data_IF_833258674864
#
_entry.id   IF_833258674864
#
_cell.length_a   1.000
_cell.length_b   1.000
_cell.length_c   1.000
_cell.angle_alpha   90.00
_cell.angle_beta   90.00
_cell.angle_gamma   90.00
#
_symmetry.space_group_name_H-M   'P 1'
#
loop_
_entity.id
_entity.type
_entity.pdbx_description
1 polymer ?
#
# COMPACT_ATOMS: atom_id res chain seq x y z
N UNK A 1 -35.93 -12.88 3.73
CA UNK A 1 -35.72 -12.74 2.85
C UNK A 1 -35.93 -11.63 2.07
N UNK A 2 -34.58 -11.10 0.98
CA UNK A 2 -34.86 -9.97 0.32
C UNK A 2 -35.99 -10.16 -0.64
N UNK A 3 -36.65 -9.49 -0.87
CA UNK A 3 -37.72 -9.04 -1.81
C UNK A 3 -37.19 -9.68 -3.32
N UNK A 4 -38.23 -10.08 -3.49
CA UNK A 4 -37.65 -10.57 -5.25
C UNK A 4 -38.25 -9.75 -6.46
N UNK A 5 -37.70 -8.03 -5.66
CA UNK A 5 -38.43 -7.55 -6.75
C UNK A 5 -37.66 -5.90 -6.98
N UNK A 6 -37.00 -5.91 -8.04
CA UNK A 6 -36.34 -4.65 -8.51
C UNK A 6 -37.13 -3.33 -8.99
N UNK A 7 -37.29 -2.02 -8.25
CA UNK A 7 -37.54 -1.31 -8.10
C UNK A 7 -36.92 -0.45 -9.49
N UNK A 8 -37.83 -0.48 -10.62
CA UNK A 8 -37.68 0.21 -11.57
C UNK A 8 -38.09 1.70 -11.82
N UNK A 9 -36.99 3.12 -12.02
CA UNK A 9 -37.48 4.06 -12.12
C UNK A 9 -37.68 4.50 -13.33
N UNK A 10 -39.33 5.09 -13.80
CA UNK A 10 -39.29 5.55 -15.58
C UNK A 10 -39.31 6.57 -15.47
N UNK A 11 -38.19 7.19 -16.29
CA UNK A 11 -38.18 8.56 -16.81
C UNK A 11 -38.87 9.05 -18.43
N UNK A 12 -39.95 10.14 -18.31
CA UNK A 12 -40.11 10.40 -18.84
C UNK A 12 -39.66 12.22 -19.44
N UNK A 13 -39.67 12.62 -20.22
CA UNK A 13 -39.26 14.78 -20.40
C UNK A 13 -39.81 14.56 -19.70
N UNK A 14 -40.85 14.74 -19.02
CA UNK A 14 -41.93 15.62 -18.04
C UNK A 14 -41.81 15.06 -16.14
N UNK A 15 -40.89 15.47 -15.50
CA UNK A 15 -40.84 15.33 -13.76
C UNK A 15 -41.95 14.62 -13.25
N UNK A 16 -43.24 15.10 -13.53
CA UNK A 16 -44.76 15.26 -13.23
C UNK A 16 -44.94 14.01 -13.88
N UNK A 17 -44.71 13.20 -14.91
CA UNK A 17 -44.74 12.11 -15.62
C UNK A 17 -43.79 10.62 -14.97
N UNK A 18 -43.19 11.04 -13.91
CA UNK A 18 -41.90 10.42 -13.80
C UNK A 18 -42.51 9.27 -12.82
N UNK A 19 -42.34 7.37 -12.70
CA UNK A 19 -42.91 6.71 -11.78
C UNK A 19 -42.20 5.83 -11.73
N UNK A 20 -42.20 5.20 -10.23
CA UNK A 20 -41.31 4.21 -9.95
C UNK A 20 -42.54 2.75 -10.27
N UNK A 21 -41.80 1.70 -11.09
CA UNK A 21 -42.27 0.35 -11.02
C UNK A 21 -41.62 -1.06 -10.18
N UNK A 22 -42.37 -1.41 -9.37
CA UNK A 22 -41.86 -2.82 -8.95
C UNK A 22 -41.92 -4.08 -9.69
N UNK A 23 -40.96 -4.19 -10.34
CA UNK A 23 -40.92 -5.49 -11.33
C UNK A 23 -39.84 -6.98 -10.79
N UNK A 24 -40.38 -7.97 -11.03
CA UNK A 24 -40.22 -9.17 -10.35
C UNK A 24 -38.40 -9.48 -10.81
N UNK A 25 -37.64 -9.53 -10.26
CA UNK A 25 -36.00 -9.80 -10.20
C UNK A 25 -35.61 -10.89 -11.38
N UNK A 26 -36.90 -11.97 -10.96
CA UNK A 26 -36.49 -13.12 -12.62
C UNK A 26 -36.93 -12.56 -13.81
N UNK A 27 -37.41 -11.29 -14.12
CA UNK A 27 -37.68 -11.17 -15.15
C UNK A 27 -36.20 -10.98 -16.37
N UNK A 28 -36.35 -10.98 -17.41
CA UNK A 28 -35.31 -11.13 -18.30
C UNK A 28 -35.39 -9.63 -19.00
N UNK A 29 -34.87 -8.99 -19.62
CA UNK A 29 -34.63 -7.51 -20.18
C UNK A 29 -35.87 -6.87 -20.65
N UNK A 30 -35.67 -8.22 -22.08
CA UNK A 30 -36.51 -7.82 -22.91
C UNK A 30 -38.48 -8.20 -22.16
N UNK A 31 -38.63 -8.93 -21.25
CA UNK A 31 -39.92 -8.96 -20.58
C UNK A 31 -40.29 -7.72 -19.53
N UNK A 32 -38.85 -7.33 -19.35
CA UNK A 32 -38.86 -6.24 -18.27
C UNK A 32 -39.66 -5.18 -19.08
N UNK A 33 -39.36 -4.97 -20.32
CA UNK A 33 -39.36 -3.58 -21.62
C UNK A 33 -41.22 -3.62 -21.27
N UNK A 34 -41.04 -5.25 -21.94
CA UNK A 34 -42.65 -4.94 -22.02
C UNK A 34 -43.69 -4.92 -21.06
N UNK A 35 -43.68 -5.65 -19.71
CA UNK A 35 -44.15 -5.49 -18.76
C UNK A 35 -44.33 -3.61 -18.06
N UNK A 36 -43.31 -3.22 -18.39
CA UNK A 36 -42.72 -1.56 -17.81
C UNK A 36 -43.62 -1.11 -18.78
N UNK A 37 -43.71 -0.71 -20.11
CA UNK A 37 -44.34 -0.41 -21.70
C UNK A 37 -46.08 -0.49 -21.02
N UNK A 38 -46.61 -1.53 -20.51
CA UNK A 38 -47.77 -1.85 -20.18
C UNK A 38 -48.10 -0.69 -18.81
N UNK A 39 -47.57 -1.05 -17.61
CA UNK A 39 -47.71 -0.23 -17.06
C UNK A 39 -47.42 1.11 -16.38
N UNK A 40 -46.78 1.44 -17.52
CA UNK A 40 -46.71 3.44 -18.12
C UNK A 40 -48.01 3.16 -19.00
N UNK A 41 -48.43 2.60 -19.78
CA UNK A 41 -49.60 2.95 -20.82
C UNK A 41 -50.68 2.86 -19.49
N UNK A 42 -50.62 2.19 -18.65
CA UNK A 42 -51.88 2.36 -18.28
C UNK A 42 -51.57 3.12 -17.01
N UNK A 43 -50.54 3.95 -16.87
CA UNK A 43 -50.30 5.48 -15.62
C UNK A 43 -50.71 6.51 -16.64
N UNK A 44 -50.14 6.81 -17.73
CA UNK A 44 -50.18 7.64 -18.12
C UNK A 44 -51.44 7.44 -18.43
N UNK A 45 -52.12 6.91 -19.28
CA UNK A 45 -53.77 6.91 -19.41
C UNK A 45 -54.57 7.51 -17.88
N UNK A 46 -54.21 7.11 -16.70
CA UNK A 46 -54.92 7.53 -15.61
C UNK A 46 -54.40 9.40 -15.18
N UNK A 47 -53.58 9.92 -16.08
CA UNK A 47 -53.35 11.37 -15.53
C UNK A 47 -54.38 12.11 -16.65
N UNK A 48 -55.30 12.64 -16.06
CA UNK A 48 -56.41 13.72 -16.53
C UNK A 48 -55.34 14.52 -17.24
N UNK A 49 -55.88 15.01 -18.74
CA UNK A 49 -55.34 15.74 -20.22
C UNK A 49 -54.28 14.87 -20.24
N UNK A 50 -53.59 13.97 -20.35
CA UNK A 50 -52.45 13.12 -20.98
C UNK A 50 -53.58 12.84 -22.17
N UNK A 51 -53.20 12.43 -23.36
CA UNK A 51 -53.89 12.01 -24.50
C UNK A 51 -53.03 10.66 -24.39
N UNK A 52 -54.21 9.73 -25.21
CA UNK A 52 -53.36 8.49 -25.38
C UNK A 52 -51.89 8.00 -25.51
N UNK A 53 -50.98 7.75 -25.50
CA UNK A 53 -49.75 7.85 -25.96
C UNK A 53 -49.59 6.42 -26.25
N UNK A 54 -49.26 6.36 -27.69
CA UNK A 54 -48.43 4.53 -28.57
C UNK A 54 -47.05 4.73 -28.02
N UNK A 55 -46.76 3.70 -27.23
CA UNK A 55 -45.22 3.53 -26.79
C UNK A 55 -44.94 2.83 -27.84
N UNK A 56 -43.70 2.75 -28.46
CA UNK A 56 -43.00 1.94 -29.55
C UNK A 56 -42.14 0.61 -28.46
N UNK A 57 -41.92 -0.23 -28.46
CA UNK A 57 -40.93 -1.07 -27.69
C UNK A 57 -39.55 -0.72 -28.46
N UNK A 58 -39.18 -0.20 -29.48
CA UNK A 58 -37.62 0.13 -30.18
C UNK A 58 -37.40 1.60 -29.25
N UNK A 59 -37.98 2.29 -28.98
CA UNK A 59 -38.37 3.46 -28.22
C UNK A 59 -38.23 3.48 -26.41
N UNK A 60 -37.87 2.09 -25.64
CA UNK A 60 -37.94 1.45 -24.24
C UNK A 60 -36.92 1.16 -24.23
N UNK A 61 -35.33 1.76 -23.41
CA UNK A 61 -34.41 1.18 -23.10
C UNK A 61 -34.32 1.56 -21.65
N UNK A 62 -33.21 0.51 -20.80
CA UNK A 62 -32.79 0.33 -19.92
C UNK A 62 -31.30 1.29 -19.48
N UNK A 63 -31.52 2.06 -18.63
CA UNK A 63 -30.16 2.70 -18.09
C UNK A 63 -29.45 2.00 -16.77
N UNK A 64 -28.41 1.75 -16.76
CA UNK A 64 -27.48 1.56 -17.94
C UNK A 64 -27.48 0.43 -19.11
N UNK A 65 -27.29 1.20 -20.00
CA UNK A 65 -27.24 0.07 -21.41
C UNK A 65 -27.43 -1.37 -21.50
N UNK A 66 -28.35 -2.30 -21.44
CA UNK A 66 -27.53 -3.47 -21.42
C UNK A 66 -27.45 -4.25 -22.84
N UNK A 67 -26.48 -4.70 -23.24
CA UNK A 67 -26.19 -5.49 -24.78
C UNK A 67 -27.06 -6.57 -24.60
N UNK A 68 -27.74 -7.39 -24.19
CA UNK A 68 -28.05 -8.92 -23.87
C UNK A 68 -29.91 -8.87 -23.19
N UNK A 69 -31.00 -8.24 -24.37
CA UNK A 69 -32.14 -8.20 -23.66
C UNK A 69 -32.45 -9.88 -23.26
N UNK A 70 -31.65 -10.47 -23.03
CA UNK A 70 -31.98 -12.09 -22.04
C UNK A 70 -30.97 -12.35 -20.82
N UNK A 71 -30.85 -10.63 -20.63
CA UNK A 71 -30.19 -10.66 -19.19
C UNK A 71 -31.07 -10.49 -18.15
N UNK A 72 -30.79 -11.46 -16.87
CA UNK A 72 -32.24 -11.43 -15.81
C UNK A 72 -31.70 -9.77 -15.23
N UNK A 73 -32.89 -9.31 -14.93
CA UNK A 73 -32.83 -7.51 -14.43
C UNK A 73 -32.24 -7.66 -13.16
N UNK A 74 -32.12 -8.98 -12.39
CA UNK A 74 -31.67 -9.13 -10.63
C UNK A 74 -30.25 -8.79 -10.91
N UNK A 75 -29.87 -9.42 -12.01
CA UNK A 75 -28.37 -9.32 -12.45
C UNK A 75 -27.81 -8.27 -12.86
N UNK A 76 -28.43 -7.09 -12.87
CA UNK A 76 -28.09 -5.91 -13.41
C UNK A 76 -27.35 -4.95 -12.01
N UNK A 77 -26.12 -4.15 -12.05
CA UNK A 77 -25.56 -3.80 -11.20
C UNK A 77 -26.30 -2.06 -10.91
N UNK A 78 -27.04 -1.05 -9.90
CA UNK A 78 -27.39 -0.28 -9.70
C UNK A 78 -28.81 -0.06 -9.92
N UNK A 79 -29.68 0.77 -9.89
CA UNK A 79 -30.38 1.57 -9.90
C UNK A 79 -30.88 1.47 -11.32
N UNK A 80 -31.87 0.62 -11.60
CA UNK A 80 -32.48 0.51 -13.14
C UNK A 80 -33.58 1.87 -13.38
N UNK A 81 -32.66 2.50 -14.24
CA UNK A 81 -34.11 3.53 -15.25
C UNK A 81 -34.25 3.07 -16.68
N UNK A 82 -35.47 3.14 -16.37
CA UNK A 82 -36.18 3.06 -18.09
C UNK A 82 -36.37 4.14 -18.46
N UNK A 83 -36.11 4.35 -19.81
CA UNK A 83 -36.19 5.67 -20.44
C UNK A 83 -36.87 5.17 -21.78
N UNK A 84 -38.01 6.33 -21.94
CA UNK A 84 -39.28 5.75 -22.53
C UNK A 84 -39.43 7.09 -23.76
N UNK A 85 -39.21 6.91 -25.03
CA UNK A 85 -39.07 8.13 -25.84
C UNK A 85 -40.55 8.32 -27.01
N UNK A 86 -41.66 8.68 -26.61
CA UNK A 86 -42.93 9.02 -27.47
C UNK A 86 -42.31 8.98 -29.00
N UNK A 87 -43.26 8.11 -29.67
CA UNK A 87 -43.41 8.09 -31.15
C UNK A 87 -43.55 9.73 -31.66
N UNK A 88 -42.63 10.53 -32.34
CA UNK A 88 -42.97 11.19 -32.97
C UNK A 88 -44.48 11.26 -33.99
N UNK A 89 -45.43 12.32 -33.73
CA UNK A 89 -46.46 12.12 -35.06
C UNK A 89 -46.02 11.66 -36.26
N UNK A 90 -47.09 10.66 -36.90
CA UNK A 90 -46.51 10.14 -38.16
C UNK A 90 -46.65 11.68 -38.91
N UNK A 91 -45.50 11.98 -39.55
CA UNK A 91 -45.01 13.01 -40.34
C UNK A 91 -44.87 14.39 -39.82
N UNK A 92 -44.36 14.12 -38.43
CA UNK A 92 -43.46 15.44 -38.16
C UNK A 92 -42.06 15.61 -38.45
N UNK A 93 -41.08 16.16 -39.27
CA UNK A 93 -39.77 16.15 -39.43
C UNK A 93 -39.53 16.56 -37.91
N UNK A 94 -38.53 15.96 -37.44
CA UNK A 94 -37.67 16.94 -35.93
C UNK A 94 -36.87 17.72 -36.17
N UNK A 95 -37.94 19.00 -35.72
CA UNK A 95 -37.11 19.95 -36.00
C UNK A 95 -36.04 19.47 -34.15
N UNK A 96 -35.18 20.13 -34.44
CA UNK A 96 -34.51 19.99 -33.26
C UNK A 96 -35.03 20.70 -32.26
N UNK A 97 -35.59 19.76 -31.08
CA UNK A 97 -36.15 20.40 -29.99
C UNK A 97 -35.61 21.47 -29.24
N UNK A 98 -36.77 22.53 -28.66
CA UNK A 98 -35.66 23.38 -27.97
C UNK A 98 -34.82 23.40 -26.88
N UNK A 99 -34.56 22.02 -26.52
CA UNK A 99 -33.72 21.47 -25.39
C UNK A 99 -32.41 21.20 -26.17
N UNK A 100 -32.47 20.54 -27.57
CA UNK A 100 -31.67 20.05 -28.30
C UNK A 100 -30.77 21.66 -28.22
N UNK A 101 -31.44 22.87 -28.43
CA UNK A 101 -30.86 24.30 -29.47
C UNK A 101 -30.09 25.08 -28.03
N UNK A 102 -30.80 24.88 -26.98
CA UNK A 102 -30.29 24.93 -26.28
C UNK A 102 -29.00 24.42 -25.29
N UNK A 103 -28.88 22.98 -25.72
CA UNK A 103 -28.01 22.50 -25.39
C UNK A 103 -26.92 22.54 -26.27
N UNK A 104 -26.68 23.08 -27.54
CA UNK A 104 -26.14 23.52 -28.83
C UNK A 104 -25.09 24.74 -28.37
N UNK A 105 -26.13 25.87 -27.66
CA UNK A 105 -25.93 27.40 -27.47
C UNK A 105 -25.11 26.85 -26.04
N UNK A 106 -25.02 26.15 -25.06
CA UNK A 106 -24.33 26.13 -23.83
C UNK A 106 -22.65 25.32 -24.18
N UNK A 107 -23.23 24.43 -25.38
CA UNK A 107 -21.93 23.78 -25.92
C UNK A 107 -21.11 25.22 -26.81
N UNK A 108 -21.44 26.16 -27.32
CA UNK A 108 -20.58 26.96 -27.94
C UNK A 108 -20.11 27.74 -26.51
N UNK A 109 -21.10 28.22 -25.91
CA UNK A 109 -20.09 28.89 -24.52
C UNK A 109 -19.15 28.60 -23.96
N UNK A 110 -19.27 27.41 -23.85
CA UNK A 110 -18.32 26.73 -22.79
C UNK A 110 -17.00 26.64 -23.90
N UNK A 111 -17.36 26.65 -25.02
CA UNK A 111 -15.92 26.27 -26.09
C UNK A 111 -15.21 28.16 -26.01
N UNK A 112 -16.04 29.14 -26.25
CA UNK A 112 -16.20 30.47 -25.58
C UNK A 112 -15.10 30.78 -24.27
N UNK A 113 -15.50 30.18 -23.46
CA UNK A 113 -15.04 30.27 -22.03
C UNK A 113 -13.66 29.12 -22.29
N UNK A 114 -13.11 27.79 -22.76
CA UNK A 114 -12.02 27.22 -22.57
C UNK A 114 -11.05 27.88 -23.93
N UNK A 115 -11.70 28.95 -24.77
CA UNK A 115 -11.02 29.61 -25.66
C UNK A 115 -9.92 30.71 -24.47
N UNK A 116 -11.02 31.39 -23.94
CA UNK A 116 -10.67 32.20 -23.04
C UNK A 116 -9.40 31.86 -22.06
N UNK A 117 -9.55 30.85 -21.34
CA UNK A 117 -8.63 30.13 -20.68
C UNK A 117 -7.58 30.39 -20.79
N UNK A 118 -7.41 29.56 -22.29
CA UNK A 118 -6.01 29.14 -23.16
C UNK A 118 -5.53 30.09 -23.31
N UNK A 119 -5.85 31.21 -23.88
CA UNK A 119 -5.49 32.84 -24.11
C UNK A 119 -4.76 33.33 -23.22
N UNK A 120 -5.82 33.71 -21.85
CA UNK A 120 -5.16 33.99 -20.47
C UNK A 120 -4.00 33.29 -19.71
N UNK A 121 -3.87 31.77 -20.20
CA UNK A 121 -2.75 31.17 -19.59
C UNK A 121 -1.40 31.18 -20.57
N UNK A 122 -1.89 31.28 -21.80
CA UNK A 122 -0.45 32.14 -23.06
C UNK A 122 -0.36 32.84 -21.90
N UNK A 123 -0.74 33.84 -22.29
CA UNK A 123 -0.22 35.24 -21.46
C UNK A 123 0.22 35.38 -20.20
N UNK A 124 -0.20 34.65 -19.19
CA UNK A 124 0.55 34.41 -17.76
C UNK A 124 1.71 33.65 -18.19
N UNK A 125 1.95 32.69 -18.97
CA UNK A 125 3.13 31.86 -19.00
C UNK A 125 4.34 32.91 -19.47
N UNK A 126 3.84 34.17 -20.66
CA UNK A 126 4.07 34.85 -21.01
C UNK A 126 5.07 36.05 -19.76
N UNK A 127 4.07 36.35 -19.03
CA UNK A 127 4.66 37.29 -18.08
C UNK A 127 5.70 36.73 -16.42
N UNK A 128 5.43 35.59 -16.65
CA UNK A 128 6.77 34.52 -15.74
C UNK A 128 7.69 34.50 -16.51
N UNK A 129 7.95 34.49 -17.84
CA UNK A 129 9.59 34.49 -18.62
C UNK A 129 10.02 35.72 -18.11
N UNK A 130 9.04 36.82 -18.31
CA UNK A 130 9.73 38.16 -18.11
C UNK A 130 10.16 38.81 -16.88
N UNK A 131 9.83 37.92 -15.50
CA UNK A 131 10.16 38.07 -14.20
C UNK A 131 11.23 37.45 -13.62
N UNK A 132 12.08 36.52 -14.43
CA UNK A 132 12.84 36.02 -13.80
C UNK A 132 14.06 36.42 -14.44
N UNK A 133 14.96 37.44 -13.69
CA UNK A 133 16.32 37.99 -14.40
C UNK A 133 17.35 36.75 -14.51
N UNK A 134 17.81 36.66 -15.45
CA UNK A 134 18.61 35.64 -15.98
C UNK A 134 19.85 35.48 -14.89
N UNK A 135 20.24 36.48 -14.09
CA UNK A 135 21.25 36.28 -13.54
C UNK A 135 21.02 35.88 -11.75
N UNK A 136 19.58 35.34 -11.55
CA UNK A 136 19.18 35.43 -9.74
C UNK A 136 19.27 33.82 -10.24
N UNK A 137 19.08 33.17 -11.49
CA UNK A 137 18.93 31.79 -11.60
C UNK A 137 20.56 30.96 -11.76
N UNK A 138 21.39 31.58 -12.10
CA UNK A 138 22.93 31.39 -12.60
C UNK A 138 23.27 31.53 -11.12
N UNK A 139 23.04 32.41 -10.19
CA UNK A 139 23.82 32.76 -8.55
C UNK A 139 23.01 31.20 -7.90
N UNK A 140 21.47 31.00 -8.11
CA UNK A 140 21.04 29.64 -7.61
C UNK A 140 21.69 27.96 -8.03
N UNK A 141 21.73 27.90 -9.36
CA UNK A 141 22.77 26.71 -10.24
C UNK A 141 24.34 26.66 -9.35
N UNK A 142 24.44 28.02 -9.22
CA UNK A 142 26.23 28.05 -8.86
C UNK A 142 26.34 27.70 -7.45
N UNK A 143 25.03 27.99 -6.61
CA UNK A 143 24.85 27.26 -5.52
C UNK A 143 24.67 25.82 -4.85
N UNK A 144 23.57 25.43 -6.03
CA UNK A 144 23.60 23.83 -6.27
C UNK A 144 24.33 23.80 -6.20
N UNK A 145 25.62 23.65 -7.14
CA UNK A 145 26.84 22.74 -7.40
C UNK A 145 27.55 22.82 -6.39
N UNK A 146 28.13 23.87 -5.61
CA UNK A 146 29.10 23.66 -4.73
C UNK A 146 28.48 23.13 -3.44
N UNK A 147 27.03 22.89 -3.48
CA UNK A 147 26.18 22.35 -2.40
C UNK A 147 26.43 20.72 -2.19
N UNK A 148 25.85 20.32 -3.91
CA UNK A 148 26.83 19.06 -4.46
C UNK A 148 28.21 18.56 -4.51
N UNK A 149 29.11 19.20 -4.56
CA UNK A 149 30.37 19.06 -4.30
C UNK A 149 30.70 18.68 -3.07
N UNK A 150 30.15 19.24 -1.88
CA UNK A 150 30.45 19.70 -0.70
C UNK A 150 29.75 18.25 0.01
N UNK A 151 28.41 18.13 -0.54
CA UNK A 151 28.02 16.46 -0.47
C UNK A 151 28.80 14.95 -0.30
N UNK A 152 29.36 15.34 -1.66
CA UNK A 152 30.02 14.74 -2.21
C UNK A 152 31.14 14.32 -1.68
N UNK A 153 32.00 15.56 -1.29
CA UNK A 153 32.74 15.11 0.21
C UNK A 153 32.92 14.59 1.29
N UNK A 154 31.66 15.00 2.02
CA UNK A 154 31.03 14.63 3.04
C UNK A 154 30.98 13.17 3.49
N UNK A 155 30.08 12.63 2.28
CA UNK A 155 29.99 11.19 1.79
C UNK A 155 31.22 10.50 2.15
N UNK A 156 32.38 10.93 0.62
CA UNK A 156 33.34 10.14 0.64
C UNK A 156 34.24 9.87 1.89
N UNK A 157 33.83 10.77 2.48
CA UNK A 157 34.60 11.11 3.83
C UNK A 157 33.91 10.08 5.12
N UNK A 158 32.73 9.95 5.09
CA UNK A 158 32.18 9.21 5.91
C UNK A 158 32.07 7.87 5.85
N UNK A 159 32.75 7.29 4.30
CA UNK A 159 32.72 6.26 3.73
C UNK A 159 34.03 5.63 4.36
N UNK A 160 34.83 6.35 4.01
CA UNK A 160 36.35 6.19 4.81
C UNK A 160 36.64 5.59 6.27
N UNK A 161 36.02 6.60 6.73
CA UNK A 161 35.60 6.85 8.80
C UNK A 161 34.87 5.23 9.11
N UNK A 162 33.50 4.93 7.82
CA UNK A 162 33.06 3.55 8.25
C UNK A 162 33.63 2.26 7.98
N UNK A 163 34.76 2.29 6.49
CA UNK A 163 35.47 1.46 6.41
C UNK A 163 36.71 1.12 7.92
N UNK A 164 37.49 2.51 8.18
CA UNK A 164 38.27 2.25 9.50
C UNK A 164 37.27 1.57 10.66
N UNK A 165 36.26 2.30 11.15
CA UNK A 165 35.34 1.42 12.07
C UNK A 165 35.02 -0.02 11.91
N UNK A 166 34.99 -0.46 11.24
CA UNK A 166 34.40 -2.06 10.64
C UNK A 166 35.82 -2.19 10.73
N UNK A 167 37.40 -2.10 10.24
CA UNK A 167 38.48 -2.75 10.62
C UNK A 167 38.12 -2.56 12.14
N UNK A 168 38.23 -1.34 12.94
CA UNK A 168 38.78 -1.44 14.31
C UNK A 168 37.58 -2.63 15.38
N UNK A 169 36.45 -3.01 14.60
CA UNK A 169 35.82 -3.07 15.20
C UNK A 169 35.96 -4.88 14.46
N UNK A 170 36.52 -5.12 13.87
CA UNK A 170 37.28 -6.44 13.56
C UNK A 170 38.51 -7.03 14.31
N UNK A 171 38.92 -6.07 14.94
CA UNK A 171 40.37 -6.30 15.18
C UNK A 171 39.80 -6.33 16.93
N UNK A 172 38.97 -5.58 17.14
CA UNK A 172 38.61 -5.47 18.58
C UNK A 172 38.16 -7.07 19.12
N UNK A 173 37.07 -7.81 18.45
CA UNK A 173 36.70 -9.30 17.97
C UNK A 173 38.15 -10.09 18.60
N UNK A 174 39.04 -10.11 17.68
CA UNK A 174 40.36 -10.54 17.50
C UNK A 174 40.73 -10.95 19.16
N UNK A 175 41.00 -9.43 19.64
CA UNK A 175 41.47 -9.64 21.16
C UNK A 175 40.73 -10.01 21.84
N UNK A 176 39.26 -9.58 22.15
CA UNK A 176 38.89 -10.99 22.65
C UNK A 176 38.54 -12.45 22.38
N UNK A 177 38.82 -13.03 21.34
CA UNK A 177 39.45 -14.32 21.58
C UNK A 177 40.61 -14.52 22.30
N UNK A 178 41.83 -13.64 21.97
CA UNK A 178 43.01 -13.99 22.56
C UNK A 178 42.60 -13.71 23.99
N UNK A 179 42.00 -13.34 24.47
CA UNK A 179 41.85 -12.61 25.75
C UNK A 179 40.78 -13.98 26.35
N UNK A 180 40.00 -14.36 25.91
CA UNK A 180 39.36 -15.52 26.13
C UNK A 180 40.56 -16.90 26.04
N UNK A 181 41.19 -17.30 25.32
CA UNK A 181 42.47 -18.29 25.32
C UNK A 181 43.21 -18.25 26.87
N UNK A 182 43.76 -16.95 26.50
CA UNK A 182 44.86 -16.39 28.05
C UNK A 182 44.13 -16.91 28.92
N UNK A 183 43.06 -16.44 28.98
CA UNK A 183 42.17 -17.28 30.54
C UNK A 183 41.75 -18.65 30.22
N UNK A 184 41.92 -19.31 29.05
CA UNK A 184 42.22 -21.03 29.56
C UNK A 184 43.42 -21.30 29.65
N UNK A 185 44.26 -20.68 28.72
CA UNK A 185 45.47 -21.49 29.25
C UNK A 185 46.40 -20.74 30.74
N UNK A 186 45.41 -19.91 30.97
CA UNK A 186 46.27 -19.56 32.50
C UNK A 186 44.94 -20.45 34.20
N UNK A 187 44.63 -20.86 33.79
CA UNK A 187 43.43 -21.46 34.19
C UNK A 187 44.28 -22.82 34.51
N UNK A 188 44.56 -23.78 33.45
CA UNK A 188 45.44 -25.07 32.86
C UNK A 188 46.49 -24.84 33.79
N UNK A 189 46.94 -24.35 33.79
CA UNK A 189 48.74 -23.37 34.50
C UNK A 189 48.10 -23.50 35.72
N UNK A 190 47.31 -22.89 36.01
CA UNK A 190 46.84 -22.64 37.38
C UNK A 190 46.61 -24.37 38.28
N UNK A 191 45.92 -25.12 37.80
CA UNK A 191 45.91 -26.43 37.43
C UNK A 191 47.09 -27.59 38.02
N UNK A 192 47.39 -27.27 36.52
CA UNK A 192 49.40 -27.75 37.15
C UNK A 192 50.24 -27.35 37.54
N UNK A 193 50.06 -26.11 38.33
CA UNK A 193 50.93 -25.40 39.41
C UNK A 193 50.04 -26.28 40.48
N UNK A 194 48.93 -26.35 40.73
CA UNK A 194 48.67 -27.09 42.04
C UNK A 194 48.30 -28.64 42.26
N UNK A 195 48.56 -29.15 41.05
CA UNK A 195 48.83 -30.40 40.79
C UNK A 195 50.40 -30.59 41.48
N UNK A 196 51.12 -30.50 41.23
CA UNK A 196 52.38 -29.88 41.18
C UNK A 196 53.06 -30.16 42.93
N UNK A 197 52.61 -28.77 43.30
CA UNK A 197 52.54 -29.01 44.58
C UNK A 197 52.00 -29.49 45.54
N UNK A 198 50.75 -30.20 45.19
CA UNK A 198 50.38 -31.26 46.03
C UNK A 198 51.09 -32.81 45.74
N UNK A 199 51.96 -33.02 44.40
CA UNK A 199 53.13 -34.27 44.51
C UNK A 199 54.04 -33.84 45.19
N UNK A 200 54.65 -32.86 45.26
CA UNK A 200 56.08 -32.08 46.10
C UNK A 200 55.44 -32.10 47.54
N UNK A 201 54.20 -32.24 48.10
CA UNK A 201 53.95 -32.21 49.79
C UNK A 201 53.68 -33.33 50.00
N UNK A 202 53.06 -34.67 49.06
CA UNK A 202 52.95 -36.00 49.12
C UNK A 202 54.96 -37.00 49.28
N UNK A 203 55.69 -36.01 48.17
CA UNK A 203 57.21 -36.72 47.96
C UNK A 203 57.52 -35.98 49.83
N UNK A 204 57.28 -34.81 49.78
CA UNK A 204 57.71 -34.02 51.31
C UNK A 204 57.72 -35.55 52.32
N UNK A 205 56.49 -35.26 52.28
CA UNK A 205 56.02 -36.48 53.62
C UNK A 205 56.58 -37.92 53.55
N UNK A 206 56.37 -38.22 52.11
CA UNK A 206 57.16 -39.65 52.11
C UNK A 206 58.37 -40.00 52.64
N UNK A 207 59.48 -38.54 52.72
CA UNK A 207 61.10 -38.51 52.80
C UNK A 207 60.88 -38.45 53.78
N UNK A 208 60.05 -37.65 54.62
CA UNK A 208 59.98 -37.30 56.28
C UNK A 208 59.56 -38.90 56.93
N UNK A 209 58.43 -39.38 56.57
CA UNK A 209 58.22 -40.40 57.35
C UNK A 209 58.93 -41.93 57.14
N UNK A 210 60.00 -41.79 55.92
CA UNK A 210 61.29 -42.63 55.89
C UNK A 210 62.30 -42.52 56.66
N UNK A 211 62.65 -41.59 56.85
CA UNK A 211 63.76 -40.41 57.55
C UNK A 211 63.68 -40.65 59.14
N UNK A 212 61.57 -40.38 59.94
CA UNK A 212 61.27 -40.99 61.26
C UNK A 212 61.66 -42.35 61.55
N UNK A 213 60.82 -43.59 60.23
CA UNK A 213 61.24 -44.81 60.51
C UNK A 213 62.85 -45.26 60.34
N UNK A 214 63.49 -44.77 59.76
CA UNK A 214 64.75 -45.11 60.42
C UNK A 214 65.06 -44.52 61.37
N UNK A 215 65.04 -43.44 62.13
CA UNK A 215 65.45 -42.79 63.84
C UNK A 215 64.33 -43.87 64.58
N UNK A 216 63.22 -44.11 64.08
CA UNK A 216 62.86 -45.09 65.28
C UNK A 216 63.52 -46.43 65.31
N UNK A 217 63.79 -47.01 64.18
CA UNK A 217 64.80 -48.48 63.70
C UNK A 217 66.03 -47.96 64.54
N UNK A 218 66.46 -47.28 64.78
CA UNK A 218 67.92 -46.92 65.15
C UNK A 218 67.85 -46.41 66.61
N UNK A 219 66.88 -45.76 67.17
CA UNK A 219 66.49 -45.42 68.90
C UNK A 219 66.57 -47.29 69.20
N UNK A 220 65.49 -47.85 68.81
CA UNK A 220 65.34 -49.00 69.13
C UNK A 220 66.44 -49.76 69.01
N UNK A 221 67.50 -50.24 68.18
CA UNK A 221 68.68 -50.92 68.67
C UNK A 221 69.15 -50.05 69.27
N UNK A 222 69.39 -49.03 69.86
CA UNK A 222 70.27 -48.66 70.95
C UNK A 222 69.87 -48.77 72.19
N UNK A 223 68.44 -48.63 72.25
CA UNK A 223 68.02 -48.73 73.54
C UNK A 223 67.73 -50.21 73.98
N UNK A 224 67.94 -51.19 73.10
CA UNK A 224 67.75 -52.76 72.99
C UNK A 224 69.16 -53.46 73.01
N UNK A 225 70.47 -52.66 73.36
CA UNK A 225 71.28 -52.90 74.33
C UNK A 225 72.01 -54.27 74.30
N UNK A 226 71.93 -54.91 73.06
CA UNK A 226 72.87 -56.89 73.09
C UNK A 226 74.36 -55.45 73.07
N UNK A 227 74.68 -55.71 74.36
CA UNK A 227 76.16 -55.69 74.70
C UNK A 227 76.36 -57.20 74.34
N UNK A 228 77.45 -57.49 73.38
CA UNK A 228 77.89 -58.76 73.10
C UNK A 228 78.95 -57.99 72.11
#
# INVERSE_FOLDING_TARGET
MPSDRKQVVVLYAEAKLQKSIDLPGSLTVARAKEEGMVAIRDHLNTIPGVPPVSLDPDCTDFYPATKDDNSIIRGLKGNLTMVVYPEPPQGQRLTPSPFVDALQSSIHEVRDVKAQQNAALLIREESVKCNVKPAENDVLLRRLEAMEEKIGRDIAELRRENAELKHNVKELAGLKSNIEELRRENAGLKHDIKELSDKMDENTRAVLGVRFVCLCYRFSRSCLGITG
#
